data_IF_635081258042
#
_entry.id   IF_635081258042
#
_cell.length_a   1.000
_cell.length_b   1.000
_cell.length_c   1.000
_cell.angle_alpha   90.00
_cell.angle_beta   90.00
_cell.angle_gamma   90.00
#
_symmetry.space_group_name_H-M   'P 1'
#
loop_
_entity.id
_entity.type
_entity.pdbx_description
1 polymer ?
#
# COMPACT_ATOMS: atom_id res chain seq x y z
N UNK A 1 -13.53 5.27 3.44
CA UNK A 1 -12.48 3.92 3.18
C UNK A 1 -13.06 2.87 3.61
N UNK A 2 -14.44 2.36 4.02
CA UNK A 2 -15.22 1.27 4.19
C UNK A 2 -15.89 1.11 2.58
N UNK A 3 -15.99 2.11 1.68
CA UNK A 3 -16.44 1.78 0.19
C UNK A 3 -15.02 1.41 -0.49
N UNK A 4 -13.85 1.37 -0.39
CA UNK A 4 -12.97 1.34 -1.32
C UNK A 4 -12.50 -0.07 -1.11
N UNK A 5 -11.68 -0.26 0.32
CA UNK A 5 -12.12 -1.47 0.64
C UNK A 5 -12.71 -3.00 0.51
N UNK A 6 -14.25 -2.21 0.25
CA UNK A 6 -15.20 -3.08 -0.20
C UNK A 6 -14.94 -3.96 -1.89
N UNK A 7 -14.77 -2.80 -2.52
CA UNK A 7 -14.46 -3.00 -3.73
C UNK A 7 -12.77 -3.58 -3.98
N UNK A 8 -11.90 -3.26 -3.28
CA UNK A 8 -10.43 -3.29 -3.48
C UNK A 8 -9.97 -4.27 -2.07
N UNK A 9 -10.62 -5.55 -1.57
CA UNK A 9 -10.18 -6.06 -0.50
C UNK A 9 -8.53 -6.42 0.08
N UNK A 10 -8.00 -5.78 -1.52
CA UNK A 10 -6.19 -6.57 -1.33
C UNK A 10 -5.55 -4.95 -0.57
N UNK A 11 -6.41 -4.00 -0.24
CA UNK A 11 -6.04 -2.71 0.12
C UNK A 11 -6.50 -2.82 1.37
N UNK A 12 -5.55 -2.83 2.69
CA UNK A 12 -6.12 -3.21 3.86
C UNK A 12 -5.82 -2.09 4.86
N UNK A 13 -6.26 -1.69 6.09
CA UNK A 13 -6.39 -0.60 6.98
C UNK A 13 -6.28 -1.24 8.44
N UNK A 14 -5.75 -0.29 9.31
CA UNK A 14 -5.39 -0.57 10.33
C UNK A 14 -5.42 0.72 11.81
N UNK A 15 -5.70 1.09 12.73
CA UNK A 15 -4.69 2.45 13.50
C UNK A 15 -4.34 1.46 14.24
N UNK A 16 -4.38 0.45 14.19
CA UNK A 16 -3.14 -0.34 15.11
C UNK A 16 -2.14 -0.78 14.36
N UNK A 17 -1.12 -0.21 15.13
CA UNK A 17 0.36 -0.48 14.34
C UNK A 17 0.65 -2.05 14.53
N UNK A 18 0.12 -3.42 15.18
CA UNK A 18 0.56 -4.52 15.90
C UNK A 18 -0.27 -5.00 14.63
N UNK A 19 -1.21 -4.91 14.13
CA UNK A 19 -2.18 -5.65 12.98
C UNK A 19 -0.84 -5.04 11.16
N UNK A 20 0.12 -4.36 11.20
CA UNK A 20 0.45 -4.24 10.09
C UNK A 20 1.69 -5.07 9.53
N UNK A 21 1.89 -6.23 8.88
CA UNK A 21 2.63 -6.45 8.31
C UNK A 21 4.02 -5.97 8.07
N UNK A 22 4.83 -5.25 9.02
CA UNK A 22 5.71 -4.52 8.62
C UNK A 22 6.58 -4.69 7.51
N UNK A 23 7.33 -5.99 7.80
CA UNK A 23 8.38 -7.12 6.73
C UNK A 23 7.96 -7.13 5.67
N UNK A 24 6.32 -7.29 5.12
CA UNK A 24 6.16 -7.71 3.80
C UNK A 24 4.44 -7.24 2.97
N UNK A 25 5.13 -6.20 3.61
CA UNK A 25 3.73 -5.00 3.00
C UNK A 25 4.76 -3.71 2.49
N UNK A 26 4.04 -2.67 1.05
CA UNK A 26 4.44 -1.61 1.95
C UNK A 26 2.84 -1.14 2.68
N UNK A 27 3.72 -0.10 3.07
CA UNK A 27 2.50 0.42 4.39
C UNK A 27 2.47 2.31 3.75
N UNK A 28 1.66 2.81 3.89
CA UNK A 28 1.66 4.30 3.77
C UNK A 28 0.24 4.92 5.17
N UNK A 29 0.44 5.81 5.23
CA UNK A 29 -0.51 6.58 6.33
C UNK A 29 -1.23 7.57 5.40
N UNK A 30 -2.56 7.51 5.92
CA UNK A 30 -3.14 8.49 5.97
C UNK A 30 -3.57 9.42 7.10
N UNK A 31 -3.06 10.41 6.94
CA UNK A 31 -3.30 11.96 7.67
C UNK A 31 -4.44 12.27 7.97
N UNK A 32 -5.94 12.13 8.88
CA UNK A 32 -7.19 12.47 8.40
C UNK A 32 -6.69 13.60 9.70
N UNK A 33 -7.82 14.60 8.76
CA UNK A 33 -7.58 16.40 9.53
C UNK A 33 -7.80 16.28 10.84
N UNK A 34 -9.10 14.55 11.87
CA UNK A 34 -9.58 14.88 13.17
C UNK A 34 -9.32 13.31 13.10
N UNK A 35 -8.47 12.52 14.37
CA UNK A 35 -8.23 10.96 14.47
C UNK A 35 -7.25 10.37 14.44
N UNK A 36 -7.04 8.97 14.66
CA UNK A 36 -5.73 8.50 15.00
C UNK A 36 -5.01 8.64 13.59
N UNK A 37 -4.03 7.84 13.38
CA UNK A 37 -3.19 7.44 12.58
C UNK A 37 -3.85 6.47 11.90
N UNK A 38 -4.18 6.49 10.38
CA UNK A 38 -4.92 5.18 9.88
C UNK A 38 -3.13 4.64 8.93
N UNK A 39 -2.75 3.43 9.13
CA UNK A 39 -2.02 2.58 8.32
C UNK A 39 -2.65 1.83 7.60
N UNK A 40 -2.43 2.11 5.84
CA UNK A 40 -2.92 1.42 4.79
C UNK A 40 -2.03 0.91 4.15
N UNK A 41 -1.96 -0.49 3.57
CA UNK A 41 -0.90 -1.01 3.24
C UNK A 41 -1.42 -2.09 2.34
N UNK A 42 -0.75 -2.75 1.20
CA UNK A 42 -0.74 -3.87 -0.12
C UNK A 42 0.42 -4.83 0.52
N UNK A 43 -0.21 -6.41 0.48
CA UNK A 43 0.68 -7.15 0.79
C UNK A 43 1.78 -7.57 -0.70
N UNK A 44 2.84 -7.98 -0.37
CA UNK A 44 3.96 -7.89 -1.03
C UNK A 44 3.44 -9.03 -2.54
N UNK A 45 2.24 -10.26 -2.00
CA UNK A 45 1.90 -11.17 -2.97
C UNK A 45 0.85 -10.23 -3.71
N UNK A 46 0.48 -8.83 -3.61
CA UNK A 46 -0.39 -8.10 -4.79
C UNK A 46 0.50 -7.17 -5.95
N UNK A 47 1.70 -7.40 -4.99
CA UNK A 47 2.81 -6.22 -5.95
C UNK A 47 3.24 -7.13 -6.77
N UNK A 48 3.66 -6.38 -7.67
CA UNK A 48 4.76 -7.24 -9.03
C UNK A 48 6.14 -6.79 -8.73
N UNK A 49 6.22 -5.07 -8.43
CA UNK A 49 7.24 -4.87 -8.05
C UNK A 49 7.07 -3.25 -7.51
N UNK A 50 8.21 -2.52 -6.82
CA UNK A 50 7.98 -1.16 -6.48
C UNK A 50 8.64 -0.15 -7.21
N UNK A 51 8.34 0.61 -7.41
CA UNK A 51 9.13 1.68 -7.93
C UNK A 51 9.56 3.05 -7.22
N UNK A 52 10.50 3.54 -6.55
CA UNK A 52 10.68 5.28 -6.08
C UNK A 52 11.97 6.29 -6.80
N UNK A 53 10.45 7.12 -6.73
CA UNK A 53 11.33 8.15 -7.67
C UNK A 53 11.45 9.58 -6.63
N UNK A 54 12.11 10.13 -6.65
CA UNK A 54 11.89 11.75 -5.74
C UNK A 54 10.82 12.10 -5.07
N UNK A 55 10.96 10.91 -4.14
CA UNK A 55 9.57 11.02 -3.07
C UNK A 55 8.51 10.51 -3.30
N UNK A 56 8.42 10.41 -4.66
CA UNK A 56 7.14 9.19 -5.16
C UNK A 56 7.36 7.67 -4.68
N UNK A 57 6.41 7.19 -4.26
CA UNK A 57 6.47 5.47 -4.65
C UNK A 57 5.26 4.92 -5.50
N UNK A 58 5.77 4.29 -6.57
CA UNK A 58 4.70 3.60 -7.39
C UNK A 58 4.63 2.41 -7.16
N UNK A 59 3.79 1.56 -6.93
CA UNK A 59 3.42 0.10 -7.11
C UNK A 59 2.47 -0.34 -8.21
N UNK A 60 3.28 -1.13 -8.82
CA UNK A 60 2.73 -2.40 -9.73
C UNK A 60 1.72 -2.94 -9.16
N UNK A 61 0.58 -3.40 -9.55
CA UNK A 61 -0.10 -4.84 -9.13
C UNK A 61 0.08 -6.18 -9.75
N UNK A 62 0.39 -6.95 -9.01
CA UNK A 62 0.33 -8.30 -9.54
C UNK A 62 -0.25 -8.24 -10.62
N UNK A 63 -0.42 -9.27 -11.81
CA UNK A 63 -1.29 -10.05 -12.68
C UNK A 63 -2.38 -9.99 -11.98
N UNK A 64 -2.56 -11.47 -11.55
CA UNK A 64 -3.08 -12.28 -10.67
C UNK A 64 -4.02 -11.34 -9.14
N UNK A 65 -3.72 -9.97 -9.58
CA UNK A 65 -4.19 -9.33 -8.28
C UNK A 65 -5.49 -8.33 -8.49
N UNK A 66 -6.64 -8.29 -7.99
CA UNK A 66 -7.86 -7.48 -8.05
C UNK A 66 -7.34 -6.63 -8.82
N UNK A 67 -6.31 -6.01 -8.18
CA UNK A 67 -5.73 -4.26 -8.27
C UNK A 67 -5.82 -4.32 -9.89
N UNK A 68 -5.32 -5.13 -10.70
CA UNK A 68 -4.62 -5.49 -12.35
C UNK A 68 -6.13 -5.20 -12.91
N UNK A 69 -7.26 -5.64 -12.96
CA UNK A 69 -8.36 -5.20 -13.16
C UNK A 69 -8.84 -3.85 -13.13
N UNK A 70 -8.58 -3.14 -12.32
CA UNK A 70 -9.01 -2.14 -11.64
C UNK A 70 -7.83 -0.67 -12.16
N UNK A 71 -6.70 -0.89 -11.87
CA UNK A 71 -5.29 0.29 -12.52
C UNK A 71 -4.32 -0.44 -12.84
N UNK A 72 -3.11 0.31 -13.50
CA UNK A 72 -2.02 -0.31 -14.15
C UNK A 72 -1.14 0.35 -12.71
N UNK A 73 -1.17 0.96 -12.31
CA UNK A 73 -0.24 1.34 -10.97
C UNK A 73 -0.87 2.30 -10.00
N UNK A 74 -0.29 2.10 -8.52
CA UNK A 74 -0.72 3.04 -7.87
C UNK A 74 0.10 4.36 -7.27
N UNK A 75 -0.04 5.52 -7.59
CA UNK A 75 0.78 6.31 -6.89
C UNK A 75 0.74 6.48 -5.32
N UNK A 76 1.47 6.86 -4.86
CA UNK A 76 1.32 6.87 -3.43
C UNK A 76 2.07 8.42 -2.64
N UNK A 77 0.98 9.89 -2.82
CA UNK A 77 1.99 10.61 -2.47
C UNK A 77 2.05 11.02 -0.87
N UNK A 78 2.18 10.07 0.11
CA UNK A 78 1.87 9.95 1.16
C UNK A 78 3.29 10.66 2.40
N UNK A 79 3.34 11.38 2.99
CA UNK A 79 4.48 12.09 4.08
C UNK A 79 4.79 10.90 4.35
N UNK A 80 4.68 9.26 4.57
CA UNK A 80 5.33 8.50 5.45
C UNK A 80 4.43 7.48 4.07
N UNK A 81 5.48 6.56 3.83
CA UNK A 81 5.55 5.16 3.41
C UNK A 81 6.66 4.11 3.51
N UNK A 82 6.50 3.20 4.13
CA UNK A 82 7.45 2.18 4.91
C UNK A 82 7.34 0.57 3.83
N UNK A 83 8.34 0.85 3.25
CA UNK A 83 8.85 -0.52 2.38
C UNK A 83 9.16 -2.01 2.98
N UNK A 84 8.22 -2.58 3.35
CA UNK A 84 9.10 -3.54 3.92
C UNK A 84 10.34 -4.49 3.73
N UNK A 85 11.05 -5.41 4.23
CA UNK A 85 12.26 -5.82 3.82
C UNK A 85 12.24 -6.64 3.18
N UNK A 86 10.68 -7.15 3.00
CA UNK A 86 10.93 -8.68 2.29
C UNK A 86 9.86 -8.38 1.02
N UNK A 87 9.60 -6.96 0.65
CA UNK A 87 8.88 -6.31 -0.57
C UNK A 87 9.88 -6.52 -1.59
N UNK A 88 9.55 -6.90 -3.07
CA UNK A 88 10.31 -6.89 -4.12
C UNK A 88 10.47 -5.62 -5.18
N UNK A 89 11.46 -4.99 -5.00
CA UNK A 89 11.69 -3.74 -5.24
C UNK A 89 12.67 -4.09 -6.80
N UNK A 90 11.99 -3.34 -7.54
CA UNK A 90 12.98 -2.94 -8.79
C UNK A 90 13.66 -1.54 -9.03
N UNK A 91 14.66 -1.79 -9.03
CA UNK A 91 15.97 -0.21 -9.25
C UNK A 91 16.13 0.18 -9.99
#
# INVERSE_FOLDING_TARGET
>A
MDSLSQKIPEIKYSSDAADVPWDTAVVWTVMPRVGPRVYEWLDNTHIRYVSWSNGIVSLMPHQDSILSNHCQCIILPSAFIWIGKNVNISS
#
